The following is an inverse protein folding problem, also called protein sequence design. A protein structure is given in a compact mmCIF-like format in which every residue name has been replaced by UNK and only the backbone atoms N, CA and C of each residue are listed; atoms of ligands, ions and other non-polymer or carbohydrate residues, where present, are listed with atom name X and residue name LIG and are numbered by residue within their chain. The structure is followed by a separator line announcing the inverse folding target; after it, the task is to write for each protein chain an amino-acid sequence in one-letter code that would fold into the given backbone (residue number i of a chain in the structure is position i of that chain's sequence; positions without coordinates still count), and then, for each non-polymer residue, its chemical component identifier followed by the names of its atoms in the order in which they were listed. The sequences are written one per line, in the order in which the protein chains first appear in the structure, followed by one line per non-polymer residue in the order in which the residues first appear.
data_IF_322089294044
#
_entry.id   IF_322089294044
#
_cell.length_a   1.000
_cell.length_b   1.000
_cell.length_c   1.000
_cell.angle_alpha   90.00
_cell.angle_beta   90.00
_cell.angle_gamma   90.00
#
_symmetry.space_group_name_H-M   'P 1'
#
loop_
_entity.id
_entity.type
_entity.pdbx_description
1 polymer ?
#
# COMPACT_ATOMS: atom_id res chain seq x y z
N UNK A 1 -43.52 14.89 21.07
CA UNK A 1 -43.94 14.39 19.80
C UNK A 1 -43.12 13.38 19.88
N UNK A 2 -43.30 12.53 19.86
CA UNK A 2 -42.68 10.82 20.17
C UNK A 2 -42.92 10.45 18.62
N UNK A 3 -41.85 9.08 18.35
CA UNK A 3 -41.52 8.19 17.63
C UNK A 3 -42.30 6.87 18.08
N UNK A 4 -43.90 7.17 17.95
CA UNK A 4 -44.11 6.32 17.94
C UNK A 4 -45.17 5.71 16.83
N UNK A 5 -44.28 4.42 15.66
CA UNK A 5 -45.51 3.62 15.12
C UNK A 5 -44.30 3.61 13.96
N UNK A 6 -42.95 3.53 13.86
CA UNK A 6 -42.34 2.92 13.49
C UNK A 6 -41.08 1.84 13.99
N UNK A 7 -41.46 0.45 13.70
CA UNK A 7 -40.41 -0.43 14.25
C UNK A 7 -38.89 -0.13 13.80
N UNK A 8 -38.05 0.33 14.40
CA UNK A 8 -36.58 0.43 14.30
C UNK A 8 -35.88 -0.19 15.28
N UNK A 9 -35.71 -1.51 14.59
CA UNK A 9 -34.86 -2.48 15.07
C UNK A 9 -33.77 -1.38 15.26
N UNK A 10 -33.10 -0.97 16.65
CA UNK A 10 -32.32 -0.44 16.91
C UNK A 10 -31.00 -1.54 17.25
N UNK A 11 -30.27 -1.34 16.25
CA UNK A 11 -29.04 -2.50 16.37
C UNK A 11 -27.89 -1.66 17.34
N UNK A 12 -28.30 -2.13 18.55
CA UNK A 12 -27.31 -1.73 19.45
C UNK A 12 -25.98 -3.00 19.55
N UNK A 13 -25.08 -1.95 18.55
CA UNK A 13 -23.63 -2.52 18.55
C UNK A 13 -23.04 -2.30 19.70
N UNK A 14 -22.67 -3.17 20.68
CA UNK A 14 -22.20 -3.13 22.20
C UNK A 14 -20.79 -2.33 21.79
N UNK A 15 -20.01 -2.01 22.73
CA UNK A 15 -18.60 -1.21 22.55
C UNK A 15 -17.57 -2.13 22.51
N UNK A 16 -17.50 -3.80 22.93
CA UNK A 16 -17.11 -4.58 22.06
C UNK A 16 -16.92 -5.12 20.85
N UNK A 17 -18.28 -5.14 20.43
CA UNK A 17 -18.06 -5.49 18.59
C UNK A 17 -17.63 -4.20 18.26
N UNK A 18 -17.92 -3.18 18.09
CA UNK A 18 -17.22 -1.75 17.22
C UNK A 18 -16.09 -1.91 17.61
N UNK A 19 -15.64 -2.22 19.25
CA UNK A 19 -13.76 -1.64 18.96
C UNK A 19 -13.15 -2.98 18.24
N UNK A 20 -13.93 -4.48 18.62
CA UNK A 20 -13.19 -5.14 17.64
C UNK A 20 -12.80 -5.17 15.94
N UNK A 21 -14.22 -4.87 15.60
CA UNK A 21 -13.96 -4.27 14.35
C UNK A 21 -13.52 -2.85 14.15
N UNK A 22 -13.64 -1.91 14.70
CA UNK A 22 -12.67 -1.00 13.89
C UNK A 22 -11.19 -1.15 13.91
N UNK A 23 -10.60 -1.81 15.30
CA UNK A 23 -9.13 -2.52 14.81
C UNK A 23 -9.26 -3.06 13.73
N UNK A 24 -10.19 -4.18 13.32
CA UNK A 24 -9.96 -4.67 11.87
C UNK A 24 -9.43 -3.55 10.83
N UNK A 25 -10.73 -2.63 10.90
CA UNK A 25 -11.00 -1.42 9.58
C UNK A 25 -9.85 -0.88 9.86
N UNK A 26 -9.43 -0.65 10.91
CA UNK A 26 -8.08 0.57 11.25
C UNK A 26 -6.58 -0.14 10.47
N UNK A 27 -6.44 -1.61 10.47
CA UNK A 27 -5.44 -2.47 10.08
C UNK A 27 -5.72 -2.18 8.52
N UNK A 28 -6.89 -2.46 7.98
CA UNK A 28 -7.28 -2.63 6.28
C UNK A 28 -6.70 -1.16 5.84
N UNK A 29 -7.33 -0.52 6.92
CA UNK A 29 -6.99 1.08 5.97
C UNK A 29 -5.66 1.50 5.77
N UNK A 30 -4.56 0.83 7.06
CA UNK A 30 -3.50 1.30 7.34
C UNK A 30 -2.92 0.55 6.16
N UNK A 31 -3.29 -0.60 5.86
CA UNK A 31 -2.34 -1.65 4.14
C UNK A 31 -2.59 -0.92 3.07
N UNK A 32 -3.91 -0.05 3.08
CA UNK A 32 -4.34 0.45 1.89
C UNK A 32 -3.47 1.96 1.72
N UNK A 33 -2.98 2.48 2.53
CA UNK A 33 -2.15 3.96 2.78
C UNK A 33 -0.66 3.45 2.28
N UNK A 34 -0.14 2.41 3.09
CA UNK A 34 1.05 1.61 3.21
C UNK A 34 1.45 1.36 1.49
N UNK A 35 0.06 1.07 0.88
CA UNK A 35 0.37 0.20 -0.62
C UNK A 35 0.63 1.54 -1.57
N UNK A 36 -0.01 2.68 -1.26
CA UNK A 36 -0.23 3.86 -1.90
C UNK A 36 1.27 4.27 -1.80
N UNK A 37 1.60 4.35 -0.78
CA UNK A 37 2.56 5.38 -0.50
C UNK A 37 3.76 4.61 -1.32
N UNK A 38 3.94 3.52 -1.24
CA UNK A 38 4.78 2.54 -1.63
C UNK A 38 4.69 2.84 -3.06
N UNK A 39 3.78 2.90 -3.55
CA UNK A 39 2.98 2.73 -5.23
C UNK A 39 4.08 4.76 -5.57
N UNK A 40 3.39 5.57 -5.13
CA UNK A 40 4.03 6.43 -5.29
C UNK A 40 5.52 6.60 -5.11
N UNK A 41 6.11 6.29 -4.14
CA UNK A 41 7.43 6.20 -3.87
C UNK A 41 8.26 5.26 -4.73
N UNK A 42 7.98 4.18 -5.69
CA UNK A 42 8.70 3.94 -7.01
C UNK A 42 7.97 4.32 -8.25
N UNK A 43 6.53 4.82 -8.42
CA UNK A 43 6.44 5.54 -9.66
C UNK A 43 7.49 7.04 -9.75
N UNK A 44 7.79 7.51 -8.15
CA UNK A 44 9.06 8.78 -8.76
C UNK A 44 10.40 8.03 -8.58
N UNK A 45 10.34 7.02 -8.59
CA UNK A 45 11.67 6.24 -8.57
C UNK A 45 11.78 6.25 -10.32
N UNK A 46 10.94 5.87 -11.02
CA UNK A 46 10.51 5.32 -12.23
C UNK A 46 10.79 7.04 -12.86
N UNK A 47 10.00 7.84 -12.39
CA UNK A 47 9.93 9.23 -13.11
C UNK A 47 11.52 9.67 -13.15
N UNK A 48 12.00 10.00 -12.19
CA UNK A 48 13.41 10.26 -11.53
C UNK A 48 14.62 9.43 -12.66
N UNK A 49 14.25 8.48 -13.52
CA UNK A 49 14.90 7.80 -14.23
C UNK A 49 15.97 6.68 -13.52
N UNK A 50 15.23 6.17 -12.23
CA UNK A 50 16.34 5.66 -10.99
C UNK A 50 16.49 4.34 -11.61
N UNK A 51 15.50 3.98 -12.12
CA UNK A 51 14.54 2.37 -12.99
C UNK A 51 14.51 2.58 -14.17
N UNK A 52 16.19 2.78 -15.10
CA UNK A 52 15.76 2.35 -16.66
C UNK A 52 15.40 1.13 -17.33
N UNK A 53 15.61 0.02 -16.24
CA UNK A 53 14.96 -1.21 -17.20
C UNK A 53 13.14 -1.44 -17.12
N UNK A 54 12.65 -0.64 -16.46
CA UNK A 54 10.74 -0.07 -16.73
C UNK A 54 11.12 0.59 -17.47
N UNK A 55 11.70 1.29 -18.95
CA UNK A 55 11.26 2.42 -19.78
C UNK A 55 11.15 1.51 -20.57
N UNK A 56 11.73 0.01 -20.98
CA UNK A 56 11.13 -0.70 -22.37
C UNK A 56 10.32 -1.64 -21.81
N UNK A 57 9.59 -1.68 -20.42
CA UNK A 57 8.92 -2.91 -20.30
C UNK A 57 7.78 -1.61 -21.13
N UNK A 58 6.27 -2.76 -21.16
CA UNK A 58 4.68 -2.69 -21.45
C UNK A 58 4.15 -2.60 -20.45
N UNK A 59 3.35 -1.74 -20.90
CA UNK A 59 2.23 -0.95 -19.38
C UNK A 59 1.60 -2.14 -18.40
N UNK A 60 1.70 -3.59 -18.86
CA UNK A 60 0.91 -4.51 -18.14
C UNK A 60 2.54 -5.10 -17.32
N UNK A 61 3.62 -5.48 -17.83
CA UNK A 61 4.73 -5.94 -17.61
C UNK A 61 5.58 -5.04 -16.41
N UNK A 62 4.96 -3.34 -16.55
CA UNK A 62 5.41 -2.30 -15.40
C UNK A 62 4.43 -2.51 -14.95
N UNK A 63 3.29 -2.75 -14.98
CA UNK A 63 2.01 -2.70 -13.71
C UNK A 63 2.48 -4.19 -12.56
N UNK A 64 2.84 -4.93 -12.86
CA UNK A 64 3.52 -6.26 -12.23
C UNK A 64 4.40 -6.31 -11.76
N UNK A 65 5.28 -5.46 -12.41
CA UNK A 65 6.41 -5.33 -11.85
C UNK A 65 6.59 -4.48 -9.95
N UNK A 66 5.82 -3.13 -10.82
CA UNK A 66 5.47 -2.10 -9.44
C UNK A 66 4.46 -2.64 -8.47
N UNK A 67 3.62 -3.83 -8.51
CA UNK A 67 3.02 -4.84 -7.43
C UNK A 67 3.35 -5.30 -6.69
N UNK A 68 4.73 -6.23 -7.35
CA UNK A 68 5.40 -6.64 -7.11
C UNK A 68 6.61 -6.56 -6.19
N UNK A 69 6.89 -5.25 -6.66
CA UNK A 69 8.03 -4.51 -5.43
C UNK A 69 7.08 -3.66 -4.25
N UNK A 70 5.87 -3.18 -4.46
CA UNK A 70 5.33 -3.03 -3.77
C UNK A 70 4.98 -4.08 -2.39
N UNK A 71 4.77 -5.51 -2.85
CA UNK A 71 5.00 -6.50 -1.70
C UNK A 71 5.95 -6.88 -1.28
N UNK A 72 7.38 -6.55 -2.07
CA UNK A 72 8.52 -6.82 -1.44
C UNK A 72 9.08 -6.04 -0.67
N UNK A 73 8.50 -4.24 -0.65
CA UNK A 73 9.22 -3.66 0.01
C UNK A 73 8.12 -3.22 0.89
N UNK A 74 7.07 -3.71 1.33
CA UNK A 74 6.08 -3.85 3.04
C UNK A 74 6.26 -4.31 3.75
N UNK A 75 7.60 -3.86 4.22
CA UNK A 75 7.69 -4.15 5.91
C UNK A 75 7.61 -3.41 6.69
N UNK A 76 7.59 -3.07 7.71
CA UNK A 76 7.79 -1.59 8.83
C UNK A 76 8.25 -0.37 8.91
N UNK A 77 10.02 -1.23 8.39
CA UNK A 77 11.31 -0.76 8.40
C UNK A 77 11.22 0.22 7.42
N UNK A 78 10.12 0.04 6.31
CA UNK A 78 9.80 1.26 4.96
C UNK A 78 9.02 2.37 5.39
N UNK A 79 8.55 2.25 6.40
CA UNK A 79 7.53 3.35 6.79
C UNK A 79 8.38 4.38 7.70
N UNK A 80 8.32 5.40 7.97
CA UNK A 80 8.64 6.49 8.89
C UNK A 80 7.78 7.66 9.18
N UNK A 81 7.48 8.67 9.94
CA UNK A 81 7.06 9.98 9.93
C UNK A 81 8.30 10.74 9.84
N UNK A 82 7.73 11.75 9.08
CA UNK A 82 8.11 13.01 8.56
C UNK A 82 8.30 13.96 9.24
N UNK A 83 8.78 15.23 9.11
CA UNK A 83 9.26 16.36 10.49
C UNK A 83 7.58 16.94 10.22
N UNK A 84 6.68 16.31 9.57
CA UNK A 84 5.31 16.96 10.33
C UNK A 84 4.15 15.80 11.12
N UNK A 85 4.92 14.62 11.18
CA UNK A 85 4.45 13.39 11.68
C UNK A 85 3.54 12.75 10.33
N UNK A 86 3.55 13.29 9.34
CA UNK A 86 2.96 12.15 8.23
C UNK A 86 3.61 10.58 8.05
N UNK A 87 2.75 10.12 7.16
CA UNK A 87 3.56 8.43 6.84
C UNK A 87 4.38 8.64 5.97
N UNK A 88 5.64 8.46 5.68
CA UNK A 88 6.41 8.33 4.71
C UNK A 88 6.87 7.00 4.36
N UNK A 89 6.66 6.43 2.97
CA UNK A 89 7.31 5.53 2.67
C UNK A 89 8.65 6.08 1.95
N UNK A 90 9.98 4.86 2.60
CA UNK A 90 10.89 5.51 1.95
C UNK A 90 12.06 4.01 1.54
N UNK A 91 12.44 3.99 0.16
CA UNK A 91 12.82 2.73 -0.33
C UNK A 91 14.10 3.26 -0.92
N UNK A 92 15.41 2.26 -0.04
CA UNK A 92 16.32 2.15 -0.30
C UNK A 92 16.68 2.22 -2.04
N UNK A 93 17.74 3.30 -3.11
CA UNK A 93 17.59 3.33 -4.51
C UNK A 93 18.29 1.54 -4.87
N UNK A 94 19.66 1.05 -4.32
CA UNK A 94 20.22 0.42 -4.44
C UNK A 94 19.24 -1.38 -4.33
N UNK A 95 18.38 -1.11 -3.13
CA UNK A 95 17.73 -2.27 -2.81
C UNK A 95 16.52 -2.36 -3.93
N UNK A 96 15.98 -1.43 -4.29
CA UNK A 96 14.97 -1.07 -4.99
C UNK A 96 15.40 -1.61 -6.94
N UNK A 97 16.66 -1.19 -7.30
CA UNK A 97 17.15 -1.55 -8.56
C UNK A 97 17.03 -3.23 -8.44
N UNK A 98 18.03 -3.92 -7.12
CA UNK A 98 18.42 -5.43 -7.13
C UNK A 98 16.83 -5.92 -7.35
N UNK A 99 16.16 -5.70 -6.69
CA UNK A 99 14.30 -6.24 -6.37
C UNK A 99 14.00 -6.30 -7.84
N UNK A 100 14.33 -4.89 -8.77
CA UNK A 100 13.48 -5.04 -9.77
C UNK A 100 14.04 -5.80 -10.97
N UNK A 101 15.52 -6.03 -10.95
CA UNK A 101 16.36 -6.79 -11.81
C UNK A 101 16.07 -8.10 -11.39
N UNK A 102 15.52 -8.83 -10.09
CA UNK A 102 14.95 -9.97 -9.88
C UNK A 102 13.80 -10.26 -10.21
N UNK A 103 12.38 -9.55 -9.97
CA UNK A 103 11.48 -9.44 -10.32
C UNK A 103 10.96 -9.89 -12.08
N UNK A 104 12.05 -8.88 -12.88
CA UNK A 104 11.88 -8.81 -14.16
C UNK A 104 12.92 -10.30 -14.76
N UNK A 105 13.62 -10.65 -14.14
CA UNK A 105 14.27 -11.96 -14.62
C UNK A 105 13.43 -12.89 -13.87
N UNK A 106 12.69 -13.14 -13.32
CA UNK A 106 11.79 -13.90 -12.90
C UNK A 106 10.55 -14.37 -13.94
N UNK A 107 10.03 -12.75 -13.98
CA UNK A 107 8.87 -12.66 -14.91
C UNK A 107 9.11 -13.13 -16.28
N UNK A 108 10.35 -13.32 -16.88
CA UNK A 108 11.12 -13.60 -18.35
C UNK A 108 10.90 -15.23 -18.24
N UNK A 109 11.86 -15.73 -17.11
CA UNK A 109 11.27 -17.20 -17.27
C UNK A 109 10.10 -18.23 -17.35
N UNK A 110 8.89 -18.16 -17.09
CA UNK A 110 7.83 -17.65 -17.22
C UNK A 110 7.43 -18.26 -18.76
#
# INVERSE_FOLDING_TARGET
MGLEGRECEIMQFGGCYLGRNLQNIGVIQRRVVEDELLGAEIDRHIADGSLTALASANHEERQDTVTALIEEFRVEESFGQDDSGELRATIDTAALQDAMARVLAAARAE
#
